data_IF_886293059905
#
_entry.id   IF_886293059905
#
_cell.length_a   1.000
_cell.length_b   1.000
_cell.length_c   1.000
_cell.angle_alpha   90.00
_cell.angle_beta   90.00
_cell.angle_gamma   90.00
#
_symmetry.space_group_name_H-M   'P 1'
#
loop_
_entity.id
_entity.type
_entity.pdbx_description
1 polymer ?
#
# COMPACT_ATOMS: atom_id res chain seq x y z
N UNK A 1 7.78 -5.44 22.67
CA UNK A 1 6.50 -4.77 22.70
C UNK A 1 5.73 -5.71 23.82
N UNK A 2 5.57 -4.88 24.51
CA UNK A 2 3.87 -5.38 25.20
C UNK A 2 2.89 -5.54 24.44
N UNK A 3 2.13 -6.79 24.97
CA UNK A 3 0.94 -7.49 23.58
C UNK A 3 -0.07 -5.97 23.48
N UNK A 4 -0.04 -5.39 25.02
CA UNK A 4 -1.05 -4.70 25.23
C UNK A 4 -1.22 -2.90 24.29
N UNK A 5 0.16 -2.74 23.81
CA UNK A 5 0.55 -1.58 23.61
C UNK A 5 -0.19 -1.45 21.85
N UNK A 6 -0.49 -2.27 20.70
CA UNK A 6 -1.21 -2.31 19.71
C UNK A 6 -2.27 -2.09 20.04
N UNK A 7 -3.18 -2.31 20.72
CA UNK A 7 -4.64 -2.41 21.05
C UNK A 7 -5.10 -1.24 21.57
N UNK A 8 -4.17 -0.75 22.26
CA UNK A 8 -4.49 0.45 23.04
C UNK A 8 -4.01 1.97 22.41
N UNK A 9 -3.54 1.85 21.54
CA UNK A 9 -2.74 2.68 20.57
C UNK A 9 -3.64 2.87 19.76
N UNK A 10 -4.16 1.37 19.10
CA UNK A 10 -5.29 1.48 17.97
C UNK A 10 -6.83 2.04 18.56
N UNK A 11 -6.94 1.71 19.98
CA UNK A 11 -7.78 2.46 20.61
C UNK A 11 -8.32 3.80 20.73
N UNK A 12 -6.90 4.05 20.79
CA UNK A 12 -6.39 5.66 21.30
C UNK A 12 -6.80 6.68 20.08
N UNK A 13 -5.92 6.21 18.86
CA UNK A 13 -6.46 6.90 17.15
C UNK A 13 -7.56 6.44 16.85
N UNK A 14 -8.30 5.22 17.24
CA UNK A 14 -9.27 5.60 16.54
C UNK A 14 -10.59 6.47 17.57
N UNK A 15 -10.79 6.33 18.81
CA UNK A 15 -11.22 7.24 19.63
C UNK A 15 -11.09 8.63 18.80
N UNK A 16 -9.61 8.80 19.24
CA UNK A 16 -9.20 10.60 18.89
C UNK A 16 -9.69 10.68 17.55
N UNK A 17 -9.50 10.00 16.51
CA UNK A 17 -9.69 10.69 15.20
C UNK A 17 -11.02 10.65 14.91
N UNK A 18 -12.38 9.74 15.79
CA UNK A 18 -13.72 10.00 15.71
C UNK A 18 -14.00 11.19 16.45
N UNK A 19 -13.35 11.78 17.45
CA UNK A 19 -13.67 12.61 18.52
C UNK A 19 -13.21 13.90 17.54
N UNK A 20 -11.95 14.26 17.26
CA UNK A 20 -11.23 15.53 16.24
C UNK A 20 -11.25 15.32 14.91
N UNK A 21 -11.79 14.42 14.73
CA UNK A 21 -11.74 14.30 13.22
C UNK A 21 -13.36 13.78 12.53
N UNK A 22 -14.62 14.86 12.89
CA UNK A 22 -15.16 14.35 12.46
C UNK A 22 -15.72 14.21 11.04
N UNK A 23 -15.53 14.66 10.40
CA UNK A 23 -15.06 14.70 8.80
C UNK A 23 -14.62 13.75 7.97
N UNK A 24 -13.43 12.89 8.92
CA UNK A 24 -13.02 11.89 8.10
C UNK A 24 -13.65 10.65 8.94
N UNK A 25 -14.62 10.35 9.40
CA UNK A 25 -15.19 9.24 10.40
C UNK A 25 -15.70 7.72 9.00
N UNK A 26 -16.54 8.45 7.84
CA UNK A 26 -16.74 7.41 6.69
C UNK A 26 -15.59 6.72 5.88
N UNK A 27 -14.77 7.75 5.48
CA UNK A 27 -13.63 6.82 5.10
C UNK A 27 -12.19 6.16 6.07
N UNK A 28 -12.43 6.72 7.31
CA UNK A 28 -11.86 6.06 8.44
C UNK A 28 -12.62 4.37 8.40
N UNK A 29 -13.54 4.12 9.02
CA UNK A 29 -14.54 3.29 8.85
C UNK A 29 -14.50 2.82 7.66
N UNK A 30 -14.51 3.16 6.21
CA UNK A 30 -14.88 2.20 5.07
C UNK A 30 -12.69 1.63 4.71
N UNK A 31 -12.49 2.45 5.41
CA UNK A 31 -10.41 2.22 5.67
C UNK A 31 -10.71 1.11 6.29
N UNK A 32 -11.00 1.27 7.32
CA UNK A 32 -10.75 -0.05 8.61
C UNK A 32 -11.57 -1.61 8.05
N UNK A 33 -12.86 -1.20 6.93
CA UNK A 33 -13.25 -2.38 6.83
C UNK A 33 -12.53 -3.38 5.69
N UNK A 34 -12.05 -2.45 4.64
CA UNK A 34 -11.23 -2.88 3.43
C UNK A 34 -9.83 -3.50 4.00
N UNK A 35 -9.40 -3.42 5.23
CA UNK A 35 -8.55 -3.38 5.60
C UNK A 35 -8.40 -4.46 6.29
N UNK A 36 -9.62 -5.08 7.28
CA UNK A 36 -9.61 -6.26 7.35
C UNK A 36 -10.27 -7.06 6.74
N UNK A 37 -11.57 -6.58 5.73
CA UNK A 37 -12.09 -7.83 4.41
C UNK A 37 -10.35 -7.94 3.51
N UNK A 38 -9.57 -7.27 3.16
CA UNK A 38 -8.43 -7.52 2.36
C UNK A 38 -7.63 -8.38 3.21
N UNK A 39 -7.28 -8.07 4.57
CA UNK A 39 -6.21 -9.03 5.48
C UNK A 39 -7.11 -10.38 5.67
N UNK A 40 -8.23 -10.43 5.58
CA UNK A 40 -8.66 -11.28 6.21
C UNK A 40 -8.83 -12.92 4.37
N UNK A 41 -8.74 -12.30 3.33
CA UNK A 41 -8.71 -12.67 2.16
C UNK A 41 -7.00 -13.01 2.25
N UNK A 42 -5.91 -12.09 2.25
CA UNK A 42 -4.53 -12.40 1.83
C UNK A 42 -4.28 -13.67 3.01
N UNK A 43 -4.58 -13.37 4.21
CA UNK A 43 -3.81 -14.08 4.92
C UNK A 43 -4.74 -16.28 5.19
N UNK A 44 -5.76 -15.99 5.15
CA UNK A 44 -6.85 -16.94 5.02
C UNK A 44 -6.76 -17.53 3.81
N UNK A 45 -7.16 -17.09 2.81
CA UNK A 45 -7.20 -17.83 1.27
C UNK A 45 -5.61 -17.57 0.78
N UNK A 46 -4.83 -16.42 0.57
CA UNK A 46 -4.30 -16.69 0.09
C UNK A 46 -2.54 -17.58 0.81
N UNK A 47 -2.31 -16.65 1.90
CA UNK A 47 -1.57 -17.26 2.75
C UNK A 47 -2.08 -18.82 3.89
N UNK A 48 -3.36 -19.77 3.39
CA UNK A 48 -3.56 -20.50 4.28
C UNK A 48 -3.27 -20.67 5.45
N UNK A 49 -3.72 -19.52 6.18
CA UNK A 49 -3.73 -19.61 7.90
C UNK A 49 -4.77 -20.36 7.68
N UNK A 50 -4.82 -20.79 9.17
CA UNK A 50 -5.35 -21.61 10.07
C UNK A 50 -6.41 -20.56 10.72
N UNK A 51 -6.09 -19.87 11.01
CA UNK A 51 -6.54 -18.24 11.73
C UNK A 51 -6.06 -16.96 10.54
N UNK A 52 -7.34 -16.37 10.73
CA UNK A 52 -6.46 -15.41 9.23
C UNK A 52 -6.63 -13.70 9.73
N UNK A 53 -7.26 -14.07 11.24
CA UNK A 53 -6.79 -13.32 12.05
C UNK A 53 -4.86 -12.82 12.86
N UNK A 54 -4.44 -13.75 12.86
CA UNK A 54 -3.51 -14.34 13.46
C UNK A 54 -2.42 -13.78 12.23
N UNK A 55 -1.02 -13.25 12.69
CA UNK A 55 0.07 -13.33 12.35
C UNK A 55 0.80 -14.55 12.53
N UNK A 56 2.14 -15.22 11.66
CA UNK A 56 2.56 -16.24 11.77
C UNK A 56 3.00 -16.71 12.86
N UNK A 57 3.30 -15.78 14.00
CA UNK A 57 3.45 -16.13 15.34
C UNK A 57 2.76 -16.83 16.25
N UNK A 58 1.36 -16.67 15.69
CA UNK A 58 -0.13 -16.67 16.28
C UNK A 58 -0.71 -15.29 17.03
N UNK A 59 0.12 -14.22 17.01
CA UNK A 59 -0.36 -12.97 17.69
C UNK A 59 -1.42 -11.97 16.64
N UNK A 60 -1.73 -11.08 17.31
CA UNK A 60 -2.75 -9.95 16.25
C UNK A 60 -2.10 -8.79 15.68
N UNK A 61 -0.69 -8.86 15.57
CA UNK A 61 -0.04 -7.66 15.38
C UNK A 61 0.14 -7.33 13.75
N UNK A 62 -0.43 -8.12 12.77
CA UNK A 62 -0.41 -7.93 11.15
C UNK A 62 -1.59 -7.13 11.09
N UNK A 63 -2.54 -7.19 11.92
CA UNK A 63 -4.14 -7.14 11.51
C UNK A 63 -4.13 -5.78 12.58
N UNK A 64 -3.67 -5.13 13.23
CA UNK A 64 -3.81 -4.12 14.28
C UNK A 64 -2.86 -2.84 13.73
N UNK A 65 -1.84 -3.33 13.13
CA UNK A 65 -0.91 -2.48 12.22
C UNK A 65 -1.48 -1.76 11.12
N UNK A 66 -2.29 -2.87 10.25
CA UNK A 66 -3.53 -2.36 9.19
C UNK A 66 -4.23 -1.17 9.67
N UNK A 67 -4.85 -1.71 10.52
CA UNK A 67 -5.43 -1.05 11.14
C UNK A 67 -5.02 0.18 12.12
N UNK A 68 -4.51 0.10 12.36
CA UNK A 68 -3.49 1.83 12.60
C UNK A 68 -3.50 2.45 11.26
N UNK A 69 -3.00 1.86 10.82
CA UNK A 69 -2.61 2.38 9.11
C UNK A 69 -3.86 2.88 8.90
N UNK A 70 -4.77 2.25 8.50
CA UNK A 70 -6.65 2.46 8.12
C UNK A 70 -6.70 4.38 8.75
N UNK A 71 -6.68 4.01 10.14
CA UNK A 71 -6.94 5.11 11.05
C UNK A 71 -6.21 6.45 10.53
N UNK A 72 -4.72 6.17 10.34
CA UNK A 72 -3.75 7.09 9.86
C UNK A 72 -4.07 7.62 8.34
N UNK A 73 -4.55 7.13 7.66
CA UNK A 73 -4.87 6.98 6.22
C UNK A 73 -5.68 7.79 5.50
N UNK A 74 -6.58 7.71 6.62
CA UNK A 74 -8.06 8.36 5.84
C UNK A 74 -8.00 9.78 6.07
N UNK A 75 -7.33 10.94 6.86
CA UNK A 75 -7.23 12.12 7.06
C UNK A 75 -5.90 12.36 6.00
N UNK A 76 -4.51 11.68 5.99
CA UNK A 76 -3.13 12.23 5.28
C UNK A 76 -3.26 11.51 3.80
N UNK A 77 -3.84 9.83 3.48
CA UNK A 77 -3.50 10.06 1.74
C UNK A 77 -4.63 9.99 1.38
N UNK A 78 -6.02 9.51 2.20
CA UNK A 78 -7.21 9.43 1.35
C UNK A 78 -8.21 10.18 1.39
N UNK A 79 -7.91 11.15 1.79
CA UNK A 79 -8.68 12.46 2.27
C UNK A 79 -9.63 13.22 0.91
N UNK A 80 -8.69 13.16 0.43
CA UNK A 80 -9.02 13.36 -1.13
C UNK A 80 -9.41 12.15 -2.33
N UNK A 81 -9.03 11.46 -2.69
CA UNK A 81 -9.36 10.27 -3.09
C UNK A 81 -10.49 9.65 -2.77
N UNK A 82 -10.46 9.44 -1.62
CA UNK A 82 -12.09 8.38 -1.13
C UNK A 82 -13.10 9.73 -0.55
N UNK A 83 -13.83 9.66 -1.85
CA UNK A 83 -15.20 10.44 -1.39
C UNK A 83 -15.42 10.93 0.07
N UNK A 84 -15.74 11.35 0.98
CA UNK A 84 -16.96 11.73 2.49
C UNK A 84 -18.03 10.58 1.72
N UNK A 85 -18.15 9.74 2.34
CA UNK A 85 -19.23 8.69 2.42
C UNK A 85 -19.82 9.12 3.44
N UNK A 86 -20.27 10.49 4.05
CA UNK A 86 -21.01 10.66 5.19
C UNK A 86 -22.20 11.24 4.32
N UNK A 87 -23.58 11.45 3.93
CA UNK A 87 -24.26 9.89 4.98
C UNK A 87 -23.96 8.76 4.58
N UNK A 88 -23.53 7.63 5.08
CA UNK A 88 -23.52 5.69 4.50
C UNK A 88 -24.24 5.71 3.34
N UNK A 89 -25.74 6.18 3.05
CA UNK A 89 -26.32 5.86 1.63
C UNK A 89 -24.79 6.74 0.34
N UNK A 90 -23.86 7.11 0.57
CA UNK A 90 -23.28 7.56 -0.51
C UNK A 90 -22.11 5.93 -0.49
N UNK A 91 -22.21 4.89 0.33
CA UNK A 91 -21.48 3.56 0.08
C UNK A 91 -21.55 3.02 -1.50
N UNK A 92 -22.88 3.26 -2.27
CA UNK A 92 -22.72 2.30 -3.01
C UNK A 92 -22.74 3.17 -4.10
N UNK A 93 -21.98 4.71 -4.48
CA UNK A 93 -21.34 5.35 -5.55
C UNK A 93 -20.60 4.36 -6.52
N UNK A 94 -20.95 4.42 -7.81
CA UNK A 94 -19.65 3.59 -8.53
C UNK A 94 -18.36 3.69 -7.86
N UNK A 95 -17.75 5.00 -8.10
CA UNK A 95 -16.21 5.20 -7.66
C UNK A 95 -15.77 4.69 -6.20
N UNK A 96 -16.85 4.15 -5.54
CA UNK A 96 -16.62 3.74 -4.00
C UNK A 96 -16.24 2.41 -4.28
N UNK A 97 -17.47 2.04 -5.00
CA UNK A 97 -17.17 0.62 -4.76
C UNK A 97 -16.26 0.21 -5.95
N UNK A 98 -15.84 0.78 -7.09
CA UNK A 98 -14.78 0.75 -7.67
C UNK A 98 -13.29 0.59 -6.80
N UNK A 99 -13.11 1.55 -6.17
CA UNK A 99 -11.93 1.41 -4.76
C UNK A 99 -12.03 0.41 -4.05
N UNK A 100 -13.36 0.45 -3.90
CA UNK A 100 -13.23 -1.07 -2.84
C UNK A 100 -13.02 -2.28 -3.50
N UNK A 101 -13.58 -2.41 -4.98
CA UNK A 101 -13.23 -3.87 -5.68
C UNK A 101 -12.08 -3.62 -5.84
N UNK A 102 -11.15 -2.86 -6.16
CA UNK A 102 -9.63 -2.86 -6.71
C UNK A 102 -9.02 -3.34 -5.16
N UNK A 103 -9.32 -2.49 -4.22
CA UNK A 103 -8.16 -2.91 -3.24
C UNK A 103 -8.82 -4.24 -2.83
N UNK A 104 -9.74 -4.67 -2.69
CA UNK A 104 -9.96 -5.77 -2.35
C UNK A 104 -9.24 -6.98 -3.55
N UNK A 105 -9.31 -6.48 -4.56
CA UNK A 105 -8.91 -7.34 -5.95
C UNK A 105 -6.85 -7.37 -5.88
N UNK A 106 -7.00 -6.19 -5.48
CA UNK A 106 -5.08 -6.42 -5.42
C UNK A 106 -4.55 -6.99 -4.02
N UNK A 107 -5.62 -7.01 -3.02
CA UNK A 107 -5.10 -7.59 -1.73
C UNK A 107 -5.26 -9.25 -1.91
N UNK A 108 -5.58 -9.58 -3.22
CA UNK A 108 -5.36 -10.85 -3.77
C UNK A 108 -3.83 -11.27 -4.78
N UNK A 109 -3.62 -10.47 -5.08
CA UNK A 109 -1.63 -10.16 -5.49
C UNK A 109 -1.15 -11.37 -5.01
N UNK A 110 -1.08 -11.59 -3.44
CA UNK A 110 -0.44 -12.98 -3.07
C UNK A 110 -0.74 -13.78 -3.65
N UNK A 111 -2.35 -14.26 -3.98
CA UNK A 111 -2.86 -15.43 -4.73
C UNK A 111 -2.16 -15.66 -5.86
N UNK A 112 -1.55 -14.82 -6.76
CA UNK A 112 -1.22 -14.76 -8.32
C UNK A 112 0.25 -15.80 -8.44
N UNK A 113 1.19 -15.24 -7.48
CA UNK A 113 2.32 -15.43 -6.99
C UNK A 113 2.42 -17.26 -7.20
N UNK A 114 1.55 -18.21 -6.61
CA UNK A 114 1.18 -19.29 -6.38
C UNK A 114 0.65 -19.81 -8.07
N UNK A 115 0.66 -18.95 -8.93
CA UNK A 115 0.48 -19.62 -10.81
C UNK A 115 1.45 -19.31 -11.07
N UNK A 116 2.21 -20.55 -11.16
CA UNK A 116 4.13 -20.38 -11.83
C UNK A 116 4.09 -19.58 -12.82
N UNK A 117 2.96 -19.37 -13.87
CA UNK A 117 3.14 -18.51 -15.25
C UNK A 117 3.41 -17.17 -13.95
N UNK A 118 2.76 -16.37 -13.21
CA UNK A 118 3.20 -15.03 -12.94
C UNK A 118 4.07 -14.93 -11.70
N UNK A 119 4.78 -15.87 -11.28
CA UNK A 119 5.62 -15.92 -10.69
C UNK A 119 6.99 -15.19 -10.97
N UNK A 120 6.91 -14.14 -11.43
CA UNK A 120 8.15 -12.80 -12.25
C UNK A 120 8.82 -12.23 -11.27
N UNK A 121 10.09 -12.90 -11.23
CA UNK A 121 11.04 -12.34 -10.11
C UNK A 121 12.33 -11.64 -11.48
N UNK A 122 11.95 -9.98 -12.00
CA UNK A 122 13.31 -9.78 -12.57
C UNK A 122 14.92 -9.66 -12.40
N UNK A 123 15.24 -10.91 -12.89
CA UNK A 123 16.58 -11.43 -12.36
C UNK A 123 17.69 -10.54 -13.54
N UNK A 124 19.07 -9.96 -13.04
CA UNK A 124 19.69 -9.53 -14.66
C UNK A 124 20.36 -10.99 -15.50
N UNK A 125 19.84 -11.60 -15.00
CA UNK A 125 20.09 -12.97 -16.53
C UNK A 125 18.97 -12.32 -17.75
N UNK A 126 17.77 -12.26 -17.36
CA UNK A 126 16.49 -11.94 -17.56
C UNK A 126 16.36 -10.26 -18.53
N UNK A 127 17.39 -10.24 -17.71
CA UNK A 127 17.69 -8.33 -18.65
C UNK A 127 18.77 -8.22 -19.99
N UNK A 128 19.73 -9.46 -19.79
CA UNK A 128 20.90 -9.91 -20.30
C UNK A 128 20.31 -10.72 -22.04
N UNK A 129 19.13 -11.03 -22.37
CA UNK A 129 18.50 -11.68 -23.01
C UNK A 129 16.85 -12.11 -22.37
N UNK A 130 16.28 -10.94 -22.65
CA UNK A 130 14.80 -10.97 -22.16
C UNK A 130 13.88 -11.66 -23.55
N UNK A 131 13.37 -12.39 -23.00
CA UNK A 131 12.07 -12.99 -23.48
C UNK A 131 11.27 -11.72 -23.94
N UNK A 132 10.43 -12.36 -25.22
CA UNK A 132 9.29 -11.22 -25.82
C UNK A 132 8.71 -10.84 -24.94
N UNK A 133 8.27 -11.78 -24.12
CA UNK A 133 6.83 -11.36 -22.90
C UNK A 133 7.35 -10.62 -21.72
N UNK A 134 8.57 -10.80 -21.30
CA UNK A 134 9.45 -10.21 -19.99
C UNK A 134 9.61 -8.89 -20.40
N UNK A 135 10.15 -8.92 -22.05
CA UNK A 135 10.25 -7.18 -22.43
C UNK A 135 8.94 -6.42 -23.04
N UNK A 136 7.51 -7.01 -23.27
CA UNK A 136 6.39 -6.58 -23.08
C UNK A 136 5.86 -5.98 -21.93
N UNK A 137 6.12 -7.07 -20.47
CA UNK A 137 5.49 -6.68 -19.18
C UNK A 137 6.53 -5.31 -18.81
N UNK A 138 7.87 -5.36 -19.17
CA UNK A 138 8.46 -4.18 -18.41
C UNK A 138 8.10 -2.81 -19.54
N UNK A 139 8.07 -2.98 -20.54
CA UNK A 139 8.02 -1.86 -21.38
C UNK A 139 6.08 -1.13 -20.69
N UNK A 140 5.38 -2.16 -20.87
CA UNK A 140 3.97 -1.89 -20.83
C UNK A 140 3.76 -0.94 -18.90
N UNK A 141 4.85 -2.26 -18.16
CA UNK A 141 4.54 -1.09 -16.98
C UNK A 141 5.25 -0.48 -16.89
N UNK A 142 6.68 0.01 -17.24
CA UNK A 142 7.35 1.16 -17.15
C UNK A 142 6.50 2.86 -17.96
N UNK A 143 5.83 1.94 -19.14
CA UNK A 143 4.96 3.17 -19.50
C UNK A 143 3.89 3.54 -18.35
N UNK A 144 3.00 2.97 -17.76
CA UNK A 144 1.88 3.04 -17.10
C UNK A 144 2.52 3.96 -16.21
N UNK A 145 3.73 3.34 -15.25
CA UNK A 145 4.08 3.84 -14.63
C UNK A 145 4.59 5.76 -14.76
N UNK A 146 5.29 5.89 -15.97
CA UNK A 146 5.60 6.76 -16.17
C UNK A 146 4.35 8.08 -16.54
N UNK A 147 3.75 7.40 -17.43
CA UNK A 147 1.87 8.17 -17.50
C UNK A 147 1.54 8.66 -15.93
N UNK A 148 1.39 7.61 -15.16
CA UNK A 148 0.69 7.39 -13.87
C UNK A 148 1.62 9.18 -13.10
N UNK A 149 2.91 8.86 -13.26
CA UNK A 149 3.88 9.84 -12.80
C UNK A 149 3.59 10.93 -13.32
N UNK A 150 3.99 11.28 -14.90
CA UNK A 150 3.81 12.68 -15.44
C UNK A 150 2.27 13.18 -15.25
N UNK A 151 1.00 12.66 -15.17
CA UNK A 151 0.05 12.99 -14.63
C UNK A 151 -0.10 13.70 -13.28
N UNK A 152 0.76 13.19 -12.46
CA UNK A 152 0.85 13.59 -10.92
C UNK A 152 1.76 14.36 -11.09
N UNK A 153 2.42 14.83 -11.94
CA UNK A 153 3.50 16.00 -12.07
C UNK A 153 3.08 17.65 -12.75
N UNK A 154 1.55 16.90 -13.63
CA UNK A 154 1.27 18.28 -14.05
C UNK A 154 -0.03 18.46 -12.65
N UNK A 155 -0.43 17.51 -12.69
CA UNK A 155 -1.63 17.84 -11.47
C UNK A 155 -0.84 18.46 -10.06
N UNK A 156 0.55 18.29 -9.94
CA UNK A 156 1.16 18.88 -8.72
C UNK A 156 1.46 20.29 -9.31
N UNK A 157 1.99 20.70 -10.41
CA UNK A 157 1.86 21.83 -11.35
C UNK A 157 0.84 22.85 -10.77
N UNK A 158 0.03 22.02 -11.94
CA UNK A 158 -1.55 22.97 -11.67
C UNK A 158 -1.99 23.39 -10.43
N UNK A 159 -1.92 22.77 -9.15
CA UNK A 159 -1.75 23.01 -7.97
C UNK A 159 -0.78 23.82 -6.93
N UNK A 160 0.04 24.13 -7.63
CA UNK A 160 1.47 25.05 -7.43
C UNK A 160 2.04 24.34 -6.00
N UNK A 161 1.89 23.18 -5.85
CA UNK A 161 2.81 22.01 -5.70
C UNK A 161 3.36 21.33 -6.09
N UNK A 162 4.31 20.97 -7.14
CA UNK A 162 5.23 20.86 -8.13
C UNK A 162 6.25 20.47 -7.14
N UNK A 163 7.13 21.35 -6.76
CA UNK A 163 8.22 21.90 -6.02
C UNK A 163 8.23 20.49 -4.22
N UNK A 164 7.25 20.71 -3.76
CA UNK A 164 6.66 19.74 -2.68
C UNK A 164 6.42 18.49 -2.46
N UNK A 165 5.94 18.16 -4.12
CA UNK A 165 5.60 16.86 -4.32
C UNK A 165 6.78 16.09 -4.97
N UNK A 166 8.02 16.73 -6.11
CA UNK A 166 8.92 16.28 -6.31
C UNK A 166 10.11 16.55 -5.63
N UNK A 167 10.12 17.35 -4.50
CA UNK A 167 11.00 16.90 -3.36
C UNK A 167 10.74 15.74 -2.54
N UNK A 168 9.15 15.68 -2.30
CA UNK A 168 8.76 14.26 -1.44
C UNK A 168 9.61 13.40 -2.17
N UNK A 169 8.92 12.71 -4.06
CA UNK A 169 9.80 11.94 -4.32
C UNK A 169 11.00 11.66 -4.27
N UNK A 170 11.72 12.89 -4.38
CA UNK A 170 13.20 12.48 -4.78
C UNK A 170 13.94 12.42 -2.94
N UNK A 171 13.27 13.12 -2.07
CA UNK A 171 13.38 12.81 -0.72
C UNK A 171 13.11 11.03 -0.17
N UNK A 172 12.16 10.62 -0.70
CA UNK A 172 11.95 9.00 -0.77
C UNK A 172 13.12 8.19 -0.79
N UNK A 173 13.46 8.48 -2.31
CA UNK A 173 14.17 7.64 -2.95
C UNK A 173 15.80 8.02 -2.98
N UNK A 174 15.89 8.90 -3.04
CA UNK A 174 16.96 9.50 -2.28
C UNK A 174 17.94 9.09 -1.02
N UNK A 175 16.41 9.28 0.13
CA UNK A 175 16.98 8.52 1.24
C UNK A 175 16.97 7.35 1.59
N UNK A 176 16.47 6.58 0.76
CA UNK A 176 16.50 4.76 0.46
C UNK A 176 18.52 4.58 0.09
N UNK A 177 18.17 5.46 -1.29
CA UNK A 177 19.50 5.32 -1.50
C UNK A 177 20.90 5.50 -0.89
N UNK A 178 20.46 6.56 0.18
CA UNK A 178 21.75 6.89 0.81
C UNK A 178 22.10 5.87 2.05
N UNK A 179 20.89 5.93 2.64
CA UNK A 179 20.74 4.98 3.49
C UNK A 179 21.36 3.26 3.40
N UNK A 180 20.83 2.67 2.10
CA UNK A 180 21.64 1.81 1.44
C UNK A 180 23.17 1.87 1.39
N UNK A 181 23.83 3.24 0.59
CA UNK A 181 25.24 3.64 0.41
C UNK A 181 25.80 3.46 1.75
N UNK A 182 25.40 4.08 2.57
CA UNK A 182 25.67 4.08 4.12
C UNK A 182 25.76 2.38 4.74
N UNK A 183 24.84 1.56 3.98
CA UNK A 183 24.90 0.13 5.03
C UNK A 183 25.55 -0.92 4.01
N UNK A 184 26.05 -0.22 2.78
CA UNK A 184 26.33 -0.89 1.34
C UNK A 184 27.94 -2.06 1.77
N UNK A 185 28.37 -2.04 2.79
CA UNK A 185 29.75 -3.05 3.17
C UNK A 185 29.18 -4.28 4.08
N UNK A 186 27.80 -4.21 4.82
CA UNK A 186 27.52 -4.83 5.61
C UNK A 186 26.31 -5.54 4.94
N UNK A 187 25.10 -5.09 4.19
CA UNK A 187 23.89 -5.28 4.16
C UNK A 187 23.76 -4.84 3.09
N UNK A 188 22.87 -5.85 1.75
CA UNK A 188 22.11 -5.57 0.65
C UNK A 188 20.67 -5.16 1.72
N UNK A 189 19.85 -4.47 0.58
CA UNK A 189 18.22 -3.77 0.31
C UNK A 189 17.70 -4.54 -0.29
N UNK A 190 16.61 -5.05 0.75
CA UNK A 190 15.31 -5.71 0.14
C UNK A 190 14.49 -4.93 0.17
N UNK A 191 13.58 -4.63 -0.83
CA UNK A 191 12.57 -3.73 -0.51
C UNK A 191 11.02 -4.48 -0.72
N UNK A 192 10.41 -4.72 0.46
CA UNK A 192 9.38 -5.45 0.05
C UNK A 192 7.83 -4.62 -0.36
N UNK A 193 7.55 -5.05 -1.24
CA UNK A 193 6.01 -4.62 -2.00
C UNK A 193 5.20 -3.97 -1.24
N UNK A 194 5.09 -4.30 0.07
CA UNK A 194 4.30 -3.99 1.03
C UNK A 194 4.68 -2.01 1.66
N UNK A 195 6.18 -2.11 2.11
CA UNK A 195 6.54 -0.87 2.14
C UNK A 195 6.58 -0.31 0.80
N UNK A 196 6.91 -0.31 -0.11
CA UNK A 196 6.51 0.23 -1.37
C UNK A 196 5.82 0.77 -2.02
N UNK A 197 4.75 0.07 -1.73
CA UNK A 197 3.22 0.47 -1.97
C UNK A 197 2.47 1.33 -0.74
N UNK A 198 2.86 1.30 0.63
CA UNK A 198 2.40 2.51 1.37
C UNK A 198 3.01 3.83 0.89
N UNK A 199 4.29 3.69 0.66
CA UNK A 199 4.77 5.10 -0.08
C UNK A 199 4.05 5.47 -0.92
N UNK A 200 3.60 4.93 -2.16
CA UNK A 200 2.87 5.21 -3.17
C UNK A 200 1.11 5.43 -2.56
N UNK A 201 0.64 4.97 -2.06
CA UNK A 201 -0.75 5.26 -1.39
C UNK A 201 -0.45 6.81 -0.89
N UNK A 202 0.90 7.47 -0.23
CA UNK A 202 0.55 8.80 0.25
C UNK A 202 1.05 9.97 -1.14
N UNK A 203 1.62 9.41 -1.94
CA UNK A 203 1.91 9.78 -3.51
C UNK A 203 0.49 10.09 -3.80
N UNK A 204 -0.17 8.85 -4.38
CA UNK A 204 -1.78 9.35 -4.71
C UNK A 204 -2.80 9.66 -3.80
N UNK A 205 -2.63 11.48 -3.75
CA UNK A 205 -3.35 12.22 -3.24
C UNK A 205 -4.64 13.20 -3.83
N UNK A 206 -4.54 13.51 -5.46
CA UNK A 206 -4.91 14.21 -5.86
C UNK A 206 -6.54 13.38 -6.18
N UNK A 207 -7.47 14.19 -6.07
CA UNK A 207 -8.93 13.90 -6.62
C UNK A 207 -9.21 14.17 -7.99
N UNK A 208 -8.66 12.67 -8.55
CA UNK A 208 -8.52 12.17 -10.09
C UNK A 208 -8.73 11.03 -9.77
N UNK A 209 -9.57 10.27 -10.73
CA UNK A 209 -9.93 8.85 -10.91
C UNK A 209 -8.31 8.07 -11.25
N UNK A 210 -7.20 8.72 -11.83
CA UNK A 210 -6.39 7.79 -11.88
C UNK A 210 -5.30 8.13 -10.74
N UNK A 211 -5.71 9.16 -10.00
CA UNK A 211 -4.90 9.09 -8.48
C UNK A 211 -5.72 8.04 -7.48
N UNK A 212 -6.91 8.06 -7.65
CA UNK A 212 -7.90 7.00 -6.69
C UNK A 212 -7.54 5.43 -6.81
N UNK A 213 -7.74 5.53 -8.27
CA UNK A 213 -7.61 3.83 -8.38
C UNK A 213 -6.07 3.21 -8.39
N UNK A 214 -5.00 4.59 -8.39
CA UNK A 214 -3.88 3.74 -8.33
C UNK A 214 -3.78 3.78 -6.65
N UNK A 215 -4.41 4.61 -6.15
CA UNK A 215 -4.13 4.79 -4.58
C UNK A 215 -5.01 3.10 -3.89
N UNK A 216 -6.09 3.21 -4.44
CA UNK A 216 -6.81 1.70 -4.10
C UNK A 216 -5.77 0.35 -4.45
N UNK A 217 -5.03 0.00 -4.94
CA UNK A 217 -4.35 -0.73 -5.84
C UNK A 217 -2.96 -0.94 -5.30
N UNK A 218 -2.30 0.38 -4.84
CA UNK A 218 -1.18 0.24 -3.53
C UNK A 218 -1.73 -0.24 -2.11
N UNK A 219 -3.38 0.75 -1.75
CA UNK A 219 -3.70 -0.10 -0.87
C UNK A 219 -3.72 -1.63 -0.40
N UNK A 220 -4.13 -2.39 -1.92
CA UNK A 220 -4.46 -3.48 -1.49
C UNK A 220 -3.50 -4.61 -1.36
N UNK A 221 -2.22 -3.70 -2.26
CA UNK A 221 -0.92 -4.54 -2.47
C UNK A 221 -0.02 -4.31 -0.89
N UNK A 222 -0.66 -3.10 0.01
CA UNK A 222 0.40 -3.22 1.39
C UNK A 222 -0.68 -4.08 1.90
N UNK A 223 -1.75 -4.33 2.07
CA UNK A 223 -2.62 -4.93 3.05
C UNK A 223 -2.59 -6.40 2.65
N UNK A 224 -2.00 -6.62 1.37
CA UNK A 224 -1.02 -8.39 0.76
C UNK A 224 -0.07 -8.87 1.87
N UNK A 225 0.74 -7.34 1.08
CA UNK A 225 2.03 -7.58 1.86
C UNK A 225 2.14 -8.27 2.95
N UNK A 226 1.41 -7.07 3.86
CA UNK A 226 1.84 -7.22 5.46
C UNK A 226 0.90 -8.19 5.93
N UNK A 227 -0.29 -8.74 5.45
CA UNK A 227 -1.45 -10.13 5.62
C UNK A 227 0.06 -11.39 5.56
N UNK A 228 0.81 -11.25 4.24
CA UNK A 228 1.29 -12.76 3.55
C UNK A 228 2.63 -12.80 4.22
N UNK A 229 3.50 -11.56 4.44
CA UNK A 229 4.97 -11.54 4.69
C UNK A 229 5.20 -10.87 6.46
N UNK A 230 4.20 -10.60 6.77
CA UNK A 230 4.43 -9.47 8.06
C UNK A 230 5.30 -8.42 7.77
N UNK A 231 5.72 -8.18 8.97
CA UNK A 231 6.88 -7.04 8.81
C UNK A 231 8.55 -8.01 8.92
N UNK A 232 9.35 -7.26 8.00
CA UNK A 232 10.44 -8.09 8.09
C UNK A 232 11.40 -6.58 8.27
N UNK A 233 12.71 -6.76 8.32
CA UNK A 233 13.60 -5.84 7.96
C UNK A 233 13.97 -5.58 6.17
N UNK A 234 13.65 -3.99 5.74
CA UNK A 234 14.45 -4.13 4.66
C UNK A 234 15.79 -4.01 4.24
N UNK A 235 16.48 -4.17 5.04
CA UNK A 235 17.86 -4.54 5.19
C UNK A 235 18.58 -5.54 5.84
N UNK A 236 19.82 -6.42 5.02
CA UNK A 236 19.65 -7.61 5.22
C UNK A 236 20.92 -8.10 5.23
N UNK A 237 21.83 -8.53 6.35
CA UNK A 237 23.14 -8.78 6.17
C UNK A 237 23.47 -9.47 4.44
N UNK A 238 24.55 -9.02 4.10
CA UNK A 238 25.19 -9.87 3.02
C UNK A 238 26.13 -11.30 3.73
N UNK A 239 25.12 -12.20 2.90
CA UNK A 239 25.99 -13.55 3.14
C UNK A 239 26.99 -13.86 2.74
#
# INVERSE_FOLDING_TARGET
>A
MAEWVLPALWLGLFGASWRFLPKYRGRTLMLSLLVLIGHLIAAGLASHRSNPLHSFDGSFRSILILEIAAVMLAPLACARTLPDTKPLNRWHTLPVLLYAALTVLASFFGYARYIQAINFSLKWAHLKAPAAGVLLTLLTASALVSVLLALHLIEAARRKQLYGYAGALLSAVGGIALVSLLLAPRYYLHIHHSVWSLFLVFLFRYEKWWSRYAQALALGIYIDGLASWGLSSIWHLTS
#
